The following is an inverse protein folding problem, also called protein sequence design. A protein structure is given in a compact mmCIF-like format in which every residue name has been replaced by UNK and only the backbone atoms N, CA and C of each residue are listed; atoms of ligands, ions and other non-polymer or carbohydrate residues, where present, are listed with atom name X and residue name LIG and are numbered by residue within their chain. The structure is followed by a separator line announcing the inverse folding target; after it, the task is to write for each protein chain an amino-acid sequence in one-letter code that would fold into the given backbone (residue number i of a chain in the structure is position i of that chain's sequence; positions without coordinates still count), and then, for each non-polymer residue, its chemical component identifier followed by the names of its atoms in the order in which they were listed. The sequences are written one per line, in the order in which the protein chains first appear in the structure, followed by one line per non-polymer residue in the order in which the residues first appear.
data_IF_816133232806
#
_entry.id   IF_816133232806
#
_cell.length_a   1.000
_cell.length_b   1.000
_cell.length_c   1.000
_cell.angle_alpha   90.00
_cell.angle_beta   90.00
_cell.angle_gamma   90.00
#
_symmetry.space_group_name_H-M   'P 1'
#
loop_
_entity.id
_entity.type
_entity.pdbx_description
1 polymer ?
#
# COMPACT_ATOMS: atom_id res chain seq x y z
N UNK A 1 -34.04 28.69 -56.67
CA UNK A 1 -34.39 27.26 -55.89
C UNK A 1 -33.01 26.46 -54.84
N UNK A 2 -32.18 27.50 -54.73
CA UNK A 2 -31.00 26.73 -53.92
C UNK A 2 -30.87 27.37 -52.76
N UNK A 3 -31.77 28.39 -52.10
CA UNK A 3 -31.85 28.00 -51.03
C UNK A 3 -32.79 27.14 -50.17
N UNK A 4 -34.01 27.01 -50.54
CA UNK A 4 -34.80 26.15 -49.60
C UNK A 4 -34.29 24.99 -49.42
N UNK A 5 -33.38 24.61 -50.11
CA UNK A 5 -32.35 23.08 -49.87
C UNK A 5 -31.32 22.90 -48.76
N UNK A 6 -30.90 24.71 -48.49
CA UNK A 6 -30.30 24.43 -47.36
C UNK A 6 -31.10 24.75 -46.09
N UNK A 7 -32.06 25.45 -46.04
CA UNK A 7 -32.59 25.22 -44.55
C UNK A 7 -33.03 24.54 -44.35
N UNK A 8 -33.29 23.41 -45.31
CA UNK A 8 -34.51 21.96 -44.72
C UNK A 8 -32.89 20.85 -44.62
N UNK A 9 -32.06 21.03 -44.89
CA UNK A 9 -30.83 20.34 -44.39
C UNK A 9 -30.41 20.58 -43.01
N UNK A 10 -30.17 22.04 -42.90
CA UNK A 10 -29.87 22.64 -41.52
C UNK A 10 -31.20 22.11 -40.31
N UNK A 11 -32.52 21.90 -40.41
CA UNK A 11 -33.50 22.01 -39.77
C UNK A 11 -33.40 20.40 -39.31
N UNK A 12 -33.35 19.43 -40.24
CA UNK A 12 -33.26 17.88 -40.35
C UNK A 12 -31.75 17.64 -39.36
N UNK A 13 -30.44 18.32 -39.50
CA UNK A 13 -29.65 17.91 -38.28
C UNK A 13 -29.99 18.68 -37.41
N UNK A 14 -30.53 19.45 -36.94
CA UNK A 14 -30.76 20.16 -35.48
C UNK A 14 -31.52 19.14 -34.96
N UNK A 15 -33.24 18.36 -35.58
CA UNK A 15 -33.63 17.64 -35.28
C UNK A 15 -33.27 16.59 -34.71
N UNK A 16 -32.18 15.92 -35.77
CA UNK A 16 -31.36 15.14 -35.29
C UNK A 16 -30.40 14.36 -34.07
N UNK A 17 -29.78 16.10 -34.33
CA UNK A 17 -28.73 16.36 -32.84
C UNK A 17 -29.83 16.13 -31.66
N UNK A 18 -31.05 16.76 -31.25
CA UNK A 18 -32.35 16.75 -30.43
C UNK A 18 -32.74 15.49 -29.92
N UNK A 19 -32.94 14.78 -30.92
CA UNK A 19 -33.29 13.45 -31.31
C UNK A 19 -32.13 12.29 -30.13
N UNK A 20 -30.97 12.94 -30.68
CA UNK A 20 -29.48 11.93 -29.80
C UNK A 20 -29.34 12.24 -29.09
N UNK A 21 -29.98 13.80 -28.61
CA UNK A 21 -29.55 14.07 -26.92
C UNK A 21 -30.39 13.40 -25.92
N UNK A 22 -31.78 13.56 -26.64
CA UNK A 22 -33.08 13.20 -25.60
C UNK A 22 -32.88 11.41 -25.29
N UNK A 23 -32.17 11.02 -26.37
CA UNK A 23 -32.01 9.72 -26.65
C UNK A 23 -30.77 8.77 -25.56
N UNK A 24 -29.65 9.63 -25.36
CA UNK A 24 -29.13 9.52 -24.60
C UNK A 24 -28.79 9.98 -23.05
N UNK A 25 -29.77 11.12 -22.62
CA UNK A 25 -30.16 11.74 -21.89
C UNK A 25 -31.63 10.19 -21.14
N UNK A 26 -32.26 9.81 -21.82
CA UNK A 26 -33.38 8.34 -21.29
C UNK A 26 -32.34 6.99 -21.38
N UNK A 27 -31.14 7.20 -21.61
CA UNK A 27 -30.53 5.72 -21.30
C UNK A 27 -29.65 5.93 -20.25
N UNK A 28 -29.34 7.43 -20.12
CA UNK A 28 -28.59 7.68 -18.51
C UNK A 28 -29.50 7.74 -17.45
N UNK A 29 -30.56 7.72 -18.04
CA UNK A 29 -31.73 8.09 -16.49
C UNK A 29 -32.30 6.76 -16.60
N UNK A 30 -32.84 6.19 -17.20
CA UNK A 30 -33.18 4.98 -16.92
C UNK A 30 -32.24 3.61 -17.15
N UNK A 31 -31.82 3.20 -15.87
CA UNK A 31 -30.91 1.88 -15.47
C UNK A 31 -31.62 1.28 -15.44
N UNK A 32 -31.67 0.35 -16.69
CA UNK A 32 -32.18 -0.80 -16.72
C UNK A 32 -31.76 -1.79 -18.35
N UNK A 33 -31.12 -1.39 -19.00
CA UNK A 33 -30.36 -1.72 -20.60
C UNK A 33 -29.20 -1.90 -20.36
N UNK A 34 -28.19 -2.39 -19.07
CA UNK A 34 -27.34 -3.28 -18.66
C UNK A 34 -27.83 -4.67 -17.71
N UNK A 35 -28.65 -4.70 -17.80
CA UNK A 35 -29.28 -5.82 -16.59
C UNK A 35 -29.02 -7.14 -17.09
N UNK A 36 -29.04 -7.39 -18.71
CA UNK A 36 -29.05 -8.68 -19.41
C UNK A 36 -27.44 -9.16 -19.71
N UNK A 37 -26.47 -8.31 -19.06
CA UNK A 37 -24.92 -8.92 -19.90
C UNK A 37 -23.81 -8.85 -19.04
N UNK A 38 -24.17 -9.03 -17.35
CA UNK A 38 -22.72 -9.23 -16.45
C UNK A 38 -23.54 -11.04 -15.72
N UNK A 39 -22.80 -11.68 -16.28
CA UNK A 39 -22.88 -12.85 -16.00
C UNK A 39 -21.40 -13.72 -16.11
N UNK A 40 -20.51 -12.70 -15.29
CA UNK A 40 -19.23 -13.20 -15.09
C UNK A 40 -18.57 -12.74 -13.98
N UNK A 41 -19.34 -13.67 -13.01
CA UNK A 41 -18.69 -13.43 -11.46
C UNK A 41 -19.27 -14.78 -10.65
N UNK A 42 -18.40 -16.09 -11.70
CA UNK A 42 -18.82 -17.71 -10.92
C UNK A 42 -17.52 -17.79 -10.52
N UNK A 43 -16.50 -17.05 -10.65
CA UNK A 43 -14.80 -18.02 -10.55
C UNK A 43 -14.54 -17.46 -9.21
N UNK A 44 -14.89 -16.35 -8.20
CA UNK A 44 -13.88 -15.87 -7.28
C UNK A 44 -14.56 -16.22 -5.86
N UNK A 45 -16.01 -16.83 -5.53
CA UNK A 45 -16.41 -16.78 -4.25
C UNK A 45 -16.07 -18.16 -4.04
N UNK A 46 -15.29 -18.89 -4.86
CA UNK A 46 -14.47 -19.77 -4.12
C UNK A 46 -13.34 -20.10 -3.75
N UNK A 47 -12.12 -18.77 -3.49
CA UNK A 47 -11.00 -18.89 -3.34
C UNK A 47 -11.01 -17.81 -2.08
N UNK A 48 -11.87 -17.22 -2.00
CA UNK A 48 -11.93 -16.22 -0.36
C UNK A 48 -13.51 -16.31 0.11
N UNK A 49 -14.27 -17.13 0.59
CA UNK A 49 -15.78 -16.64 0.69
C UNK A 49 -15.93 -15.44 1.36
N UNK A 50 -16.43 -14.07 0.96
CA UNK A 50 -17.02 -13.08 1.41
C UNK A 50 -18.30 -13.53 2.08
N UNK A 51 -18.50 -14.19 3.39
CA UNK A 51 -19.46 -13.89 4.30
C UNK A 51 -19.59 -12.91 4.67
N UNK A 52 -20.90 -12.48 4.99
CA UNK A 52 -21.47 -11.23 5.67
C UNK A 52 -21.32 -11.93 6.84
N UNK A 53 -20.85 -10.99 7.63
CA UNK A 53 -21.37 -11.19 9.56
C UNK A 53 -20.97 -12.69 9.61
N UNK A 54 -19.92 -13.11 9.80
CA UNK A 54 -19.28 -14.13 10.82
C UNK A 54 -17.81 -13.80 11.04
N UNK A 55 -18.25 -12.95 12.28
CA UNK A 55 -16.77 -13.28 13.48
C UNK A 55 -16.70 -14.38 13.92
N UNK A 56 -15.38 -14.76 13.61
CA UNK A 56 -14.76 -16.68 13.51
C UNK A 56 -13.48 -15.91 13.77
N UNK A 57 -12.79 -15.12 14.49
CA UNK A 57 -11.78 -15.19 15.27
C UNK A 57 -10.95 -16.54 15.61
N UNK A 58 -10.06 -16.46 14.64
CA UNK A 58 -8.76 -17.86 15.43
C UNK A 58 -8.03 -16.94 15.90
N UNK A 59 -7.15 -16.31 16.47
CA UNK A 59 -6.34 -16.30 17.43
C UNK A 59 -6.85 -15.42 18.83
N UNK A 60 -6.78 -15.42 19.63
CA UNK A 60 -7.15 -14.88 21.06
C UNK A 60 -6.10 -13.39 21.03
N UNK A 61 -5.08 -12.73 20.62
CA UNK A 61 -4.21 -11.61 20.33
C UNK A 61 -4.49 -11.08 19.39
N UNK A 62 -5.72 -11.41 18.03
CA UNK A 62 -6.36 -10.64 17.22
C UNK A 62 -7.50 -9.75 17.13
N UNK A 63 -8.12 -10.20 18.49
CA UNK A 63 -9.21 -9.16 19.12
C UNK A 63 -9.24 -8.03 19.23
N UNK A 64 -7.91 -7.74 19.80
CA UNK A 64 -7.78 -6.14 19.49
C UNK A 64 -7.10 -4.84 19.01
N UNK A 65 -6.83 -5.37 17.52
CA UNK A 65 -7.01 -4.43 16.15
C UNK A 65 -7.91 -4.40 15.54
N UNK A 66 -9.55 -4.39 15.96
CA UNK A 66 -10.50 -3.83 14.90
C UNK A 66 -10.19 -2.89 13.67
N UNK A 67 -9.36 -2.88 12.76
CA UNK A 67 -9.14 -2.05 12.02
C UNK A 67 -10.64 -0.89 11.94
N UNK A 68 -10.45 0.56 12.23
CA UNK A 68 -11.44 1.24 11.75
C UNK A 68 -12.27 1.68 10.84
N UNK A 69 -13.21 1.32 10.35
CA UNK A 69 -14.06 1.37 9.17
C UNK A 69 -13.75 2.85 8.81
N UNK A 70 -13.29 2.98 7.23
CA UNK A 70 -12.51 4.17 6.83
C UNK A 70 -14.24 4.61 7.05
N UNK A 71 -14.10 6.44 7.38
CA UNK A 71 -15.52 7.13 7.36
C UNK A 71 -16.23 7.71 6.05
N UNK A 72 -17.36 7.15 5.73
CA UNK A 72 -17.99 7.21 4.38
C UNK A 72 -17.59 8.62 3.53
N UNK A 73 -16.95 9.80 4.03
CA UNK A 73 -16.80 11.10 3.86
C UNK A 73 -15.22 10.74 3.22
N UNK A 74 -14.50 9.72 3.44
CA UNK A 74 -13.44 9.69 3.09
C UNK A 74 -12.69 8.70 1.88
N UNK A 75 -14.09 7.52 2.41
CA UNK A 75 -13.91 6.33 1.11
C UNK A 75 -13.97 7.05 -0.53
N UNK A 76 -13.97 7.74 -0.77
CA UNK A 76 -13.75 8.61 -2.57
C UNK A 76 -12.36 8.63 -2.59
N UNK A 77 -11.32 8.81 -1.32
CA UNK A 77 -9.86 9.51 -1.12
C UNK A 77 -9.13 7.96 -1.02
N UNK A 78 -9.71 6.99 -0.24
CA UNK A 78 -8.70 5.81 0.10
C UNK A 78 -9.52 4.36 -0.25
N UNK A 79 -10.39 4.09 -1.06
CA UNK A 79 -11.21 2.96 -1.41
C UNK A 79 -10.98 2.53 -2.73
N UNK A 80 -10.55 3.99 -3.55
CA UNK A 80 -10.76 3.81 -5.11
C UNK A 80 -12.20 3.34 -5.43
N UNK A 81 -12.38 3.32 -7.09
CA UNK A 81 -13.38 2.93 -7.77
C UNK A 81 -13.46 0.92 -7.83
N UNK A 82 -12.72 0.42 -7.49
CA UNK A 82 -12.28 -1.31 -7.65
C UNK A 82 -12.12 -1.31 -9.24
N UNK A 83 -12.09 -0.71 -10.10
CA UNK A 83 -12.00 -0.92 -11.43
C UNK A 83 -10.63 -1.02 -11.93
N UNK A 84 -10.18 -2.28 -12.80
CA UNK A 84 -8.69 -2.10 -13.34
C UNK A 84 -8.82 -1.54 -14.83
N UNK A 85 -8.06 -0.70 -15.09
CA UNK A 85 -8.05 -0.21 -16.50
C UNK A 85 -6.90 -0.68 -17.56
N UNK A 86 -6.87 -0.81 -18.83
CA UNK A 86 -5.60 -0.97 -19.52
C UNK A 86 -5.26 -0.08 -20.57
N UNK A 87 -4.29 -0.22 -21.32
CA UNK A 87 -3.84 0.19 -22.97
C UNK A 87 -3.03 -0.52 -23.29
N UNK A 88 -2.16 -0.41 -24.41
CA UNK A 88 -1.10 -1.19 -24.99
C UNK A 88 0.20 -1.33 -24.08
N UNK A 89 -0.06 0.01 -23.29
CA UNK A 89 1.14 -0.22 -22.37
C UNK A 89 1.48 -0.57 -20.42
N UNK A 90 0.16 -0.40 -20.21
CA UNK A 90 -0.15 -0.50 -18.56
C UNK A 90 -1.59 -1.46 -18.90
N UNK A 91 -1.00 -2.23 -17.06
CA UNK A 91 -2.32 -2.93 -17.25
C UNK A 91 -2.38 -2.69 -15.91
N UNK A 92 -3.65 -2.28 -15.29
CA UNK A 92 -3.97 -2.41 -13.85
C UNK A 92 -4.46 -3.90 -13.45
N UNK A 93 -4.61 -3.96 -12.37
CA UNK A 93 -4.73 -5.07 -11.07
C UNK A 93 -5.91 -4.92 -9.76
N UNK A 94 -6.91 -4.72 -9.80
CA UNK A 94 -7.68 -4.62 -8.54
C UNK A 94 -6.95 -5.15 -7.69
N UNK A 95 -6.72 -5.08 -6.20
CA UNK A 95 -6.33 -5.53 -5.62
C UNK A 95 -7.86 -6.10 -4.80
N UNK A 96 -7.34 -7.09 -3.97
CA UNK A 96 -8.38 -8.19 -3.49
C UNK A 96 -8.88 -7.60 -2.16
N UNK A 97 -8.66 -6.52 -1.74
CA UNK A 97 -9.13 -5.69 -0.63
C UNK A 97 -9.85 -4.22 -1.06
N UNK A 98 -10.64 -4.02 -0.48
CA UNK A 98 -11.36 -2.54 -0.70
C UNK A 98 -10.37 -1.43 0.35
N UNK A 99 -10.02 -0.28 -0.29
CA UNK A 99 -9.54 1.07 0.56
C UNK A 99 -8.16 -0.08 1.48
N UNK A 100 -8.06 -0.42 0.53
CA UNK A 100 -5.93 -1.17 0.97
C UNK A 100 -5.19 -0.19 0.74
N UNK A 101 -4.84 0.84 -0.27
CA UNK A 101 -4.09 2.35 -0.60
C UNK A 101 -2.92 1.55 -0.67
N UNK A 102 -2.46 1.15 -1.26
CA UNK A 102 -1.17 0.25 -1.99
C UNK A 102 -0.44 1.53 -1.77
N UNK A 103 0.78 1.54 -1.30
CA UNK A 103 2.51 2.59 -1.61
C UNK A 103 2.81 1.80 -2.08
N UNK A 104 3.68 0.92 -1.04
CA UNK A 104 5.25 0.63 -1.38
C UNK A 104 5.04 -0.80 -2.02
N UNK A 105 5.91 -0.87 -2.79
CA UNK A 105 6.35 -2.37 -3.50
C UNK A 105 7.62 -3.04 -3.56
N UNK A 106 8.07 -4.03 -3.10
CA UNK A 106 8.98 -4.69 -4.20
C UNK A 106 8.63 -6.32 -5.00
N UNK A 107 10.28 -6.99 -5.09
CA UNK A 107 10.33 -7.93 -5.43
C UNK A 107 11.07 -9.32 -5.08
N UNK A 108 10.17 -10.34 -4.77
CA UNK A 108 11.02 -11.66 -3.97
C UNK A 108 11.92 -12.27 -4.87
N UNK A 109 12.70 -13.32 -4.29
CA UNK A 109 14.13 -13.81 -5.12
C UNK A 109 12.73 -14.84 -5.72
N UNK A 110 11.72 -15.28 -5.86
CA UNK A 110 10.45 -16.19 -6.70
C UNK A 110 9.74 -15.12 -7.91
N UNK A 111 10.38 -13.96 -7.82
CA UNK A 111 9.47 -12.98 -8.76
C UNK A 111 7.88 -12.45 -8.51
N UNK A 112 7.71 -12.48 -7.17
CA UNK A 112 6.35 -12.44 -7.01
C UNK A 112 6.58 -10.89 -6.44
N UNK A 113 5.52 -10.24 -6.95
CA UNK A 113 5.63 -8.67 -6.38
C UNK A 113 4.64 -8.76 -4.99
N UNK A 114 5.57 -7.90 -3.77
CA UNK A 114 4.94 -7.79 -2.69
C UNK A 114 4.79 -6.36 -2.50
N UNK A 115 3.71 -6.38 -2.03
CA UNK A 115 2.78 -4.64 -1.82
C UNK A 115 2.07 -4.36 -0.98
N UNK A 116 2.44 -3.08 -0.33
CA UNK A 116 2.01 -3.01 1.06
C UNK A 116 0.81 -2.22 0.85
N UNK A 117 -0.16 -2.98 2.01
CA UNK A 117 -1.90 -2.43 1.82
C UNK A 117 -2.05 -1.59 3.17
N UNK A 118 -1.08 -0.36 3.01
CA UNK A 118 -1.07 0.59 3.75
C UNK A 118 -2.31 0.40 4.86
N UNK A 119 -3.59 0.69 4.65
CA UNK A 119 -4.84 1.23 5.17
C UNK A 119 -5.28 -0.25 5.99
N UNK A 120 -5.12 -1.34 5.56
CA UNK A 120 -5.34 -2.72 6.03
C UNK A 120 -4.48 -3.36 6.75
N UNK A 121 -3.46 -2.85 6.91
CA UNK A 121 -2.14 -3.27 7.34
C UNK A 121 -1.36 -4.63 7.45
N UNK A 122 -1.00 -4.63 5.65
CA UNK A 122 -1.30 -5.97 5.31
C UNK A 122 -0.50 -6.23 3.84
N UNK A 123 0.33 -7.25 3.89
CA UNK A 123 1.25 -7.62 2.38
C UNK A 123 0.55 -8.27 1.71
N UNK A 124 0.30 -7.92 0.16
CA UNK A 124 -0.23 -8.56 -0.54
C UNK A 124 0.83 -9.09 -1.55
N UNK A 125 0.86 -10.27 -1.67
CA UNK A 125 1.50 -11.11 -2.36
C UNK A 125 0.99 -11.15 -3.49
N UNK A 126 1.90 -11.09 -4.95
CA UNK A 126 1.24 -11.17 -6.26
C UNK A 126 1.99 -11.80 -6.78
N UNK A 127 1.90 -13.02 -7.99
CA UNK A 127 2.72 -13.74 -8.77
C UNK A 127 2.03 -12.85 -9.97
N UNK A 128 3.34 -12.46 -10.57
CA UNK A 128 3.02 -12.01 -12.39
C UNK A 128 2.44 -13.15 -13.21
N UNK A 129 2.85 -14.06 -12.90
CA UNK A 129 2.86 -15.46 -14.09
C UNK A 129 1.53 -15.87 -13.97
N UNK A 130 0.65 -16.07 -13.27
CA UNK A 130 -0.68 -16.05 -13.07
C UNK A 130 -1.10 -15.04 -12.87
N UNK A 131 -1.11 -13.78 -13.13
CA UNK A 131 -1.90 -12.64 -12.52
C UNK A 131 -2.67 -12.67 -11.33
N UNK A 132 -2.23 -13.02 -10.34
CA UNK A 132 -3.11 -13.91 -9.19
C UNK A 132 -2.38 -12.79 -7.61
N UNK A 133 -2.97 -12.75 -6.89
CA UNK A 133 -2.89 -12.86 -5.48
C UNK A 133 -2.74 -14.17 -4.96
N UNK A 134 -1.85 -14.41 -4.28
CA UNK A 134 -0.95 -15.74 -4.06
C UNK A 134 -1.24 -15.84 -2.31
N UNK A 135 -0.46 -14.80 -1.66
CA UNK A 135 -0.94 -14.70 -0.43
C UNK A 135 -1.42 -12.97 0.33
N UNK A 136 -1.85 -12.96 1.47
CA UNK A 136 -2.18 -12.29 2.43
C UNK A 136 -1.08 -12.36 3.46
N UNK A 137 -0.27 -11.22 4.33
CA UNK A 137 0.41 -11.15 5.92
C UNK A 137 -0.49 -10.07 6.18
N UNK A 138 -0.56 -10.46 7.54
CA UNK A 138 -1.47 -9.03 8.14
C UNK A 138 -0.07 -8.97 9.42
N UNK A 139 0.03 -7.14 9.17
CA UNK A 139 0.96 -6.77 10.21
C UNK A 139 0.60 -6.79 11.65
N UNK A 140 1.45 -7.30 13.07
CA UNK A 140 0.95 -7.01 13.83
C UNK A 140 0.44 -5.80 14.54
N UNK A 141 -0.37 -5.50 15.54
CA UNK A 141 -0.62 -4.29 16.06
C UNK A 141 -0.79 -3.20 15.02
N UNK A 142 -1.27 -2.68 13.74
CA UNK A 142 -0.98 -2.11 12.88
C UNK A 142 -2.83 -1.08 13.03
N UNK A 143 -1.79 -0.21 13.43
CA UNK A 143 -2.90 1.30 13.75
C UNK A 143 -3.03 2.27 12.80
N UNK A 144 -4.09 2.55 11.91
CA UNK A 144 -3.83 3.50 10.82
C UNK A 144 -4.32 4.66 12.24
N UNK A 145 -3.05 5.64 12.51
CA UNK A 145 -3.20 6.55 13.40
C UNK A 145 -3.87 7.92 12.69
N UNK A 146 -3.71 8.35 12.16
CA UNK A 146 -4.08 9.52 10.87
C UNK A 146 -5.49 9.25 9.78
N UNK A 147 -5.50 10.57 9.57
CA UNK A 147 -6.72 10.12 8.18
C UNK A 147 -6.21 9.79 6.71
N UNK A 148 -5.09 8.89 6.84
CA UNK A 148 -4.31 8.45 5.80
C UNK A 148 -4.07 6.66 6.28
N UNK A 149 -3.69 6.86 7.32
CA UNK A 149 -3.51 5.36 8.00
C UNK A 149 -1.85 5.63 8.36
N UNK A 150 -1.00 4.87 9.43
CA UNK A 150 0.86 4.65 8.82
C UNK A 150 0.43 4.41 7.16
N UNK A 151 1.77 5.07 6.96
CA UNK A 151 2.26 4.48 5.89
C UNK A 151 3.62 3.76 5.85
N UNK A 152 3.24 2.87 5.03
CA UNK A 152 5.09 2.01 4.46
C UNK A 152 5.40 2.20 3.03
N UNK A 153 6.64 3.68 3.39
CA UNK A 153 6.54 4.26 1.88
C UNK A 153 7.56 3.38 1.08
N UNK A 154 9.06 2.09 1.76
CA UNK A 154 9.44 1.70 1.10
C UNK A 154 9.95 0.11 1.60
N UNK A 155 10.14 -0.82 1.07
CA UNK A 155 10.35 -1.73 1.72
C UNK A 155 10.94 -2.86 0.59
N UNK A 156 11.98 -3.20 0.55
CA UNK A 156 13.54 -4.38 0.40
C UNK A 156 13.54 -5.47 1.09
N UNK A 157 13.60 -6.49 0.12
CA UNK A 157 14.30 -7.94 0.88
C UNK A 157 15.65 -7.86 0.89
N UNK A 158 16.01 -8.34 2.35
CA UNK A 158 17.27 -8.47 2.63
C UNK A 158 18.34 -9.66 1.51
N UNK A 159 19.65 -9.99 1.75
CA UNK A 159 20.39 -11.34 1.40
C UNK A 159 19.77 -12.70 1.90
N UNK A 160 19.06 -12.47 3.25
CA UNK A 160 18.33 -13.83 3.69
C UNK A 160 17.11 -13.79 3.14
N UNK A 161 16.42 -12.86 2.48
CA UNK A 161 15.08 -13.10 1.72
C UNK A 161 14.29 -12.82 3.21
N UNK A 162 14.46 -11.91 3.75
CA UNK A 162 13.61 -11.07 5.20
C UNK A 162 13.30 -9.77 4.55
N UNK A 163 11.74 -9.56 5.02
CA UNK A 163 11.90 -7.97 4.39
C UNK A 163 11.41 -7.11 5.31
N UNK A 164 12.55 -5.79 4.73
CA UNK A 164 12.39 -4.81 5.98
C UNK A 164 11.79 -3.87 5.23
N UNK A 165 10.91 -2.55 5.99
CA UNK A 165 10.29 -1.77 5.70
C UNK A 165 9.94 -0.40 6.57
N UNK A 166 9.69 0.62 6.32
CA UNK A 166 9.46 1.57 6.56
C UNK A 166 8.12 1.95 7.20
N UNK A 167 7.72 2.41 8.70
CA UNK A 167 6.57 2.74 8.98
C UNK A 167 7.05 4.04 9.98
N UNK A 168 6.29 4.79 9.28
CA UNK A 168 5.88 6.25 9.12
C UNK A 168 5.51 6.92 11.06
N UNK A 169 4.42 5.79 10.95
CA UNK A 169 4.37 6.77 12.23
C UNK A 169 4.07 6.20 13.84
N UNK A 170 4.77 5.00 13.59
CA UNK A 170 5.54 4.83 14.69
C UNK A 170 7.25 4.92 14.89
N UNK A 171 7.54 6.07 13.42
CA UNK A 171 8.65 6.44 13.53
C UNK A 171 9.53 5.13 13.78
N UNK A 172 9.64 4.46 13.16
CA UNK A 172 10.52 2.53 13.09
C UNK A 172 10.63 2.19 11.86
N UNK A 173 11.90 1.13 11.63
CA UNK A 173 12.10 0.29 10.60
C UNK A 173 11.74 -1.28 10.99
N UNK A 174 11.07 -2.09 10.72
CA UNK A 174 10.31 -3.36 10.88
C UNK A 174 11.14 -4.10 9.63
N UNK A 175 11.42 -5.57 10.25
CA UNK A 175 11.73 -6.79 9.90
C UNK A 175 10.68 -7.57 10.15
N UNK A 176 10.41 -8.07 9.22
CA UNK A 176 9.56 -9.59 8.53
C UNK A 176 10.51 -10.69 8.13
N UNK A 177 10.76 -11.55 9.09
CA UNK A 177 11.35 -12.90 9.51
C UNK A 177 10.10 -13.93 8.53
N UNK A 178 10.73 -13.83 7.02
CA UNK A 178 9.54 -14.36 5.99
C UNK A 178 9.22 -15.72 6.48
N UNK A 179 10.57 -16.71 6.50
CA UNK A 179 10.34 -18.38 6.80
C UNK A 179 9.68 -18.52 8.20
N UNK A 180 9.71 -17.72 9.17
CA UNK A 180 9.44 -17.72 10.48
C UNK A 180 8.30 -16.98 10.94
N UNK A 181 7.59 -16.65 9.80
CA UNK A 181 5.85 -15.52 9.86
C UNK A 181 6.03 -14.59 11.39
N UNK A 182 7.25 -14.07 11.79
CA UNK A 182 7.72 -13.19 13.06
C UNK A 182 8.40 -12.05 12.73
N UNK A 183 7.77 -10.93 12.90
CA UNK A 183 8.02 -9.19 12.70
C UNK A 183 8.67 -8.87 14.49
N UNK A 184 9.84 -8.14 13.83
CA UNK A 184 10.94 -7.06 14.73
C UNK A 184 10.62 -5.76 14.21
N UNK A 185 11.07 -5.22 15.20
CA UNK A 185 10.67 -3.57 15.65
C UNK A 185 11.61 -2.95 15.73
N UNK A 186 12.06 -1.82 15.25
CA UNK A 186 13.21 -1.03 15.36
C UNK A 186 12.80 0.79 15.80
N UNK A 187 12.48 0.67 16.98
CA UNK A 187 12.07 2.60 16.91
C UNK A 187 13.40 3.31 16.67
N UNK A 188 12.96 4.58 16.03
CA UNK A 188 14.02 5.58 15.90
C UNK A 188 14.30 6.31 17.19
N UNK A 189 15.66 6.99 17.32
CA UNK A 189 15.35 7.15 18.64
C UNK A 189 14.57 9.06 18.84
N UNK A 190 14.35 9.38 17.52
CA UNK A 190 13.69 10.26 17.40
C UNK A 190 12.31 10.16 17.01
N UNK A 191 11.40 10.81 18.31
CA UNK A 191 10.32 10.58 17.93
C UNK A 191 9.78 11.44 16.30
N UNK A 192 8.26 11.37 15.91
CA UNK A 192 7.87 11.64 14.63
C UNK A 192 9.16 11.72 13.76
N UNK A 193 9.64 10.63 13.22
CA UNK A 193 11.17 11.16 12.56
C UNK A 193 10.89 10.79 11.00
N UNK A 194 9.75 10.03 10.99
CA UNK A 194 9.11 9.22 9.52
C UNK A 194 10.34 9.06 8.22
N UNK A 195 10.32 8.03 9.02
CA UNK A 195 11.09 7.07 8.11
C UNK A 195 10.75 6.69 6.71
N UNK A 196 11.04 7.52 5.58
CA UNK A 196 10.90 7.60 4.35
C UNK A 196 11.61 6.19 3.41
N UNK A 197 12.45 6.24 3.03
CA UNK A 197 13.17 5.08 2.26
C UNK A 197 14.15 4.50 3.13
N UNK A 198 14.84 3.16 3.08
CA UNK A 198 15.73 2.13 3.42
C UNK A 198 17.00 1.78 2.44
N UNK A 199 18.00 1.41 3.07
CA UNK A 199 19.11 0.57 1.88
C UNK A 199 19.78 -0.57 2.99
N UNK A 200 20.68 -1.22 2.06
CA UNK A 200 21.67 -2.36 3.19
C UNK A 200 23.03 -1.43 2.56
N UNK A 201 24.07 -2.06 3.26
CA UNK A 201 25.72 -1.83 3.06
C UNK A 201 25.73 -3.11 2.83
N UNK A 202 26.93 -3.60 2.17
CA UNK A 202 27.55 -4.56 2.37
C UNK A 202 27.42 -5.91 3.17
N UNK A 203 27.69 -5.01 4.72
CA UNK A 203 28.01 -5.90 5.76
C UNK A 203 26.34 -6.33 6.18
N UNK A 204 25.51 -5.76 5.83
CA UNK A 204 23.71 -5.85 6.05
C UNK A 204 23.32 -5.14 6.83
N UNK A 205 23.51 -3.85 7.46
CA UNK A 205 23.51 -3.03 8.01
C UNK A 205 22.41 -1.95 7.37
N UNK A 206 21.28 -1.40 7.84
CA UNK A 206 20.33 -0.50 7.52
C UNK A 206 20.27 0.62 7.63
N UNK A 207 20.35 1.60 6.32
CA UNK A 207 20.28 3.19 6.66
C UNK A 207 19.34 3.38 5.80
N UNK A 208 18.69 4.35 6.91
CA UNK A 208 16.98 4.77 6.23
C UNK A 208 17.25 6.11 6.51
N UNK A 209 16.11 7.20 5.57
CA UNK A 209 16.48 8.48 5.90
C UNK A 209 15.35 9.45 6.65
N UNK A 210 15.04 9.52 7.77
CA UNK A 210 13.98 10.29 8.69
C UNK A 210 13.96 11.79 8.03
N UNK A 211 12.72 11.87 7.35
CA UNK A 211 12.29 13.30 6.82
C UNK A 211 11.95 14.38 7.81
N UNK A 212 11.37 13.97 8.92
CA UNK A 212 10.79 15.20 9.70
C UNK A 212 12.04 14.98 10.32
N UNK A 213 12.90 14.22 10.95
CA UNK A 213 13.75 14.19 12.08
C UNK A 213 15.04 14.72 10.89
N UNK A 214 15.33 14.92 9.76
CA UNK A 214 16.21 15.65 9.09
C UNK A 214 17.65 14.97 9.12
N UNK A 215 17.43 14.08 9.13
CA UNK A 215 18.71 12.96 9.92
C UNK A 215 18.58 11.46 8.54
N UNK A 216 19.61 11.10 8.33
CA UNK A 216 20.18 10.22 8.06
C UNK A 216 20.62 8.51 9.31
N UNK A 217 19.86 7.58 9.15
CA UNK A 217 20.16 7.08 10.51
C UNK A 217 20.58 5.66 10.10
N UNK A 218 21.41 5.18 11.31
CA UNK A 218 21.68 4.46 10.99
C UNK A 218 21.58 2.88 11.99
N UNK A 219 20.60 1.40 11.79
CA UNK A 219 21.05 0.66 12.22
C UNK A 219 21.92 -0.89 12.09
N UNK A 220 22.28 -1.41 13.59
CA UNK A 220 23.30 -2.54 12.96
C UNK A 220 22.15 -3.50 13.43
N UNK A 221 21.32 -4.81 13.06
CA UNK A 221 20.37 -5.36 13.29
C UNK A 221 21.23 -6.31 14.61
N UNK A 222 22.42 -6.82 14.56
CA UNK A 222 22.78 -7.52 15.39
C UNK A 222 23.69 -7.54 16.39
N UNK A 223 23.95 -6.16 16.82
CA UNK A 223 23.87 -5.38 17.44
C UNK A 223 22.81 -5.18 19.06
N UNK A 224 21.57 -5.42 17.85
CA UNK A 224 20.02 -5.05 19.09
C UNK A 224 19.85 -6.37 19.27
N UNK A 225 20.42 -7.45 18.29
CA UNK A 225 19.49 -8.79 18.80
C UNK A 225 20.52 -9.18 20.06
N UNK A 226 21.86 -9.02 20.08
CA UNK A 226 22.71 -9.19 21.40
C UNK A 226 22.36 -8.75 22.29
N UNK A 227 21.72 -7.29 22.88
CA UNK A 227 21.49 -6.06 23.34
C UNK A 227 20.19 -5.62 23.91
N UNK A 228 18.97 -6.97 23.92
CA UNK A 228 17.21 -7.09 24.22
C UNK A 228 17.13 -5.25 24.00
N UNK A 229 16.29 -5.24 23.05
CA UNK A 229 15.36 -3.79 22.84
C UNK A 229 14.76 -3.27 23.85
N UNK A 230 15.29 -2.80 25.56
CA UNK A 230 14.82 -2.22 26.22
C UNK A 230 15.92 -1.47 26.69
N UNK A 231 17.33 -1.62 25.53
CA UNK A 231 18.48 -0.76 26.35
C UNK A 231 18.75 0.06 25.52
N UNK A 232 18.00 0.13 24.25
CA UNK A 232 17.97 1.23 23.00
C UNK A 232 17.64 2.70 23.77
N UNK A 233 16.87 3.19 24.79
CA UNK A 233 17.16 4.44 25.82
C UNK A 233 18.39 4.69 25.86
N UNK A 234 19.44 3.46 26.36
CA UNK A 234 20.48 4.51 27.50
C UNK A 234 21.80 4.65 26.35
N UNK A 235 21.56 3.77 25.21
CA UNK A 235 22.39 3.95 24.04
C UNK A 235 23.16 5.26 23.33
N UNK A 236 21.98 5.75 22.92
CA UNK A 236 22.02 7.23 22.91
C UNK A 236 23.00 8.22 23.58
N UNK A 237 23.40 8.33 24.48
CA UNK A 237 24.54 8.75 24.66
C UNK A 237 26.20 8.01 24.41
N UNK A 238 25.97 6.49 24.73
CA UNK A 238 27.75 6.52 24.56
C UNK A 238 27.92 6.46 22.90
N UNK A 239 27.19 6.69 21.91
CA UNK A 239 28.20 6.45 20.66
C UNK A 239 28.23 7.88 20.39
N UNK A 240 27.49 9.17 20.83
CA UNK A 240 28.58 10.27 20.71
C UNK A 240 30.16 10.69 20.90
N UNK A 241 30.42 9.94 21.66
CA UNK A 241 31.74 9.95 22.27
C UNK A 241 32.66 9.35 20.87
N UNK A 242 32.68 8.25 19.80
CA UNK A 242 33.20 7.16 19.19
C UNK A 242 32.81 8.10 17.33
N UNK A 243 32.16 8.59 17.22
CA UNK A 243 32.15 9.67 16.25
C UNK A 243 32.65 11.08 15.85
N UNK A 244 32.95 11.34 17.70
CA UNK A 244 33.78 12.55 17.93
C UNK A 244 35.14 12.33 17.37
N UNK A 245 35.85 10.89 17.14
CA UNK A 245 37.03 10.31 16.90
C UNK A 245 37.18 10.68 15.43
N UNK A 246 36.43 10.82 14.56
CA UNK A 246 36.73 10.80 13.20
C UNK A 246 36.48 12.51 12.73
N UNK A 247 36.77 13.29 13.54
CA UNK A 247 37.00 14.85 13.16
C UNK A 247 38.60 15.12 12.88
N UNK A 248 39.35 14.47 12.96
CA UNK A 248 40.85 14.70 12.70
C UNK A 248 41.57 14.13 11.35
N UNK A 249 40.38 13.56 10.61
CA UNK A 249 41.50 13.65 8.86
C UNK A 249 40.46 14.87 8.25
N UNK A 250 41.93 15.62 7.98
CA UNK A 250 42.13 17.08 6.95
C UNK A 250 42.31 15.97 5.61
N UNK A 251 41.00 17.00 4.91
CA UNK A 251 41.08 16.57 3.79
C UNK A 251 42.51 17.49 2.78
N UNK A 252 43.52 16.34 2.44
CA UNK A 252 44.24 16.89 2.00
C UNK A 252 44.12 16.53 -0.09
#
# INVERSE_FOLDING_TARGET
MKNYFRYSIVSITVVIVILTYVFVNYLFTNNNFFNGFINVNKSFDNIFPVTEENDALSNPLDKKAAIKPVAEKDKKYVCGDGRANSNDFITEFVLPFPCSQPVGLTVDNSNNIWIAANWIGRFLVFDPSTKTFIKNISIPNWNPKTMFGSMIWDLKFDKNGDLWFTDEQSSSVWKYLVKQDKFEKYISPTDSSYPLSLTFDPDGNVWFTNVFGKKLAFLDPDEVKNNTTKELEKLIWAKVSILKQWDHLQWV
#
